data_IF_696339977944
#
_entry.id   IF_696339977944
#
_cell.length_a   1.000
_cell.length_b   1.000
_cell.length_c   1.000
_cell.angle_alpha   90.00
_cell.angle_beta   90.00
_cell.angle_gamma   90.00
#
_symmetry.space_group_name_H-M   'P 1'
#
loop_
_entity.id
_entity.type
_entity.pdbx_description
1 polymer ?
#
# COMPACT_ATOMS: atom_id res chain seq x y z
N UNK A 1 -9.22 -31.07 -1.34
CA UNK A 1 -8.65 -29.36 -1.34
C UNK A 1 -9.73 -28.86 -0.17
N UNK A 2 -8.88 -28.65 1.01
CA UNK A 2 -10.51 -28.07 1.60
C UNK A 2 -10.49 -26.39 1.43
N UNK A 3 -11.57 -26.01 1.11
CA UNK A 3 -12.10 -24.61 0.21
C UNK A 3 -12.58 -24.07 1.74
N UNK A 4 -12.05 -23.07 2.37
CA UNK A 4 -12.21 -22.13 3.69
C UNK A 4 -13.12 -21.31 3.23
N UNK A 5 -14.09 -20.89 3.50
CA UNK A 5 -15.20 -20.10 3.36
C UNK A 5 -14.93 -18.68 4.63
N UNK A 6 -13.93 -17.69 3.53
CA UNK A 6 -13.38 -16.45 3.88
C UNK A 6 -14.79 -14.74 3.41
N UNK A 7 -15.11 -14.48 4.58
CA UNK A 7 -15.24 -13.07 4.50
C UNK A 7 -14.54 -12.22 5.01
N UNK A 8 -14.16 -11.05 3.85
CA UNK A 8 -13.12 -9.77 4.12
C UNK A 8 -14.09 -8.46 4.61
N UNK A 9 -14.30 -8.04 5.38
CA UNK A 9 -15.21 -6.56 5.74
C UNK A 9 -13.84 -5.34 5.62
N UNK A 10 -14.13 -4.70 4.94
CA UNK A 10 -13.43 -3.49 4.39
C UNK A 10 -13.97 -1.96 4.23
N UNK A 11 -14.21 -1.72 4.73
CA UNK A 11 -14.86 0.00 4.91
C UNK A 11 -14.31 0.97 4.10
N UNK A 12 -13.88 0.76 2.94
CA UNK A 12 -13.64 1.66 2.38
C UNK A 12 -14.22 1.40 0.69
N UNK A 13 -13.94 2.73 0.05
CA UNK A 13 -14.83 2.49 -1.28
C UNK A 13 -13.72 1.62 -2.30
N UNK A 14 -14.75 1.00 -3.31
CA UNK A 14 -14.24 -0.58 -3.93
C UNK A 14 -14.50 -0.03 -5.59
N UNK A 15 -14.83 0.38 -6.88
CA UNK A 15 -12.88 0.86 -7.10
C UNK A 15 -12.70 1.89 -6.54
N UNK A 16 -11.42 2.46 -6.13
CA UNK A 16 -10.92 3.50 -6.05
C UNK A 16 -9.32 3.53 -6.11
N UNK A 17 -9.03 4.88 -6.25
CA UNK A 17 -7.27 5.28 -6.56
C UNK A 17 -6.38 4.88 -5.29
N UNK A 18 -6.86 4.55 -3.86
CA UNK A 18 -6.46 4.36 -2.83
C UNK A 18 -5.68 3.36 -2.77
N UNK A 19 -4.55 2.98 -2.53
CA UNK A 19 -3.43 2.16 -1.98
C UNK A 19 -4.45 1.13 -1.44
N UNK A 20 -4.78 1.15 -0.48
CA UNK A 20 -5.76 0.31 0.75
C UNK A 20 -7.12 -0.37 0.27
N UNK A 21 -7.94 -0.03 -1.23
CA UNK A 21 -8.64 -0.23 -2.08
C UNK A 21 -7.77 -1.54 -2.69
N UNK A 22 -6.91 -1.18 -3.58
CA UNK A 22 -5.88 -1.88 -4.03
C UNK A 22 -5.28 -2.75 -3.73
N UNK A 23 -4.79 -2.87 -2.27
CA UNK A 23 -4.38 -4.21 -1.37
C UNK A 23 -5.18 -5.19 -1.24
N UNK A 24 -6.34 -4.73 -0.52
CA UNK A 24 -7.69 -5.52 -0.12
C UNK A 24 -8.22 -6.51 -1.53
N UNK A 25 -8.56 -5.98 -2.91
CA UNK A 25 -8.84 -6.68 -3.91
C UNK A 25 -8.01 -7.31 -4.23
N UNK A 26 -6.67 -7.13 -4.38
CA UNK A 26 -5.40 -8.13 -4.56
C UNK A 26 -5.38 -9.43 -3.26
N UNK A 27 -5.54 -9.17 -2.62
CA UNK A 27 -5.45 -9.80 -1.34
C UNK A 27 -7.03 -10.68 -1.77
N UNK A 28 -8.33 -10.38 -1.81
CA UNK A 28 -9.02 -11.40 -2.46
C UNK A 28 -9.12 -11.83 -3.47
N UNK A 29 -8.43 -11.35 -4.49
CA UNK A 29 -7.75 -11.97 -5.50
C UNK A 29 -6.93 -13.16 -5.50
N UNK A 30 -5.98 -13.19 -4.54
CA UNK A 30 -4.68 -14.03 -4.05
C UNK A 30 -5.69 -15.16 -2.82
N UNK A 31 -6.49 -14.67 -2.58
CA UNK A 31 -7.39 -15.36 -1.50
C UNK A 31 -8.01 -17.15 -2.39
N UNK A 32 -8.74 -16.04 -3.47
CA UNK A 32 -9.78 -16.83 -4.01
C UNK A 32 -8.73 -17.87 -5.16
N UNK A 33 -7.65 -17.31 -5.73
CA UNK A 33 -6.67 -18.21 -6.69
C UNK A 33 -6.29 -19.43 -5.68
N UNK A 34 -5.94 -19.00 -4.42
CA UNK A 34 -5.48 -20.15 -3.46
C UNK A 34 -6.59 -21.47 -2.85
N UNK A 35 -7.91 -21.12 -4.41
CA UNK A 35 -9.40 -22.33 -3.65
C UNK A 35 -9.74 -21.83 -2.25
N UNK A 36 -9.92 -21.11 -1.97
CA UNK A 36 -11.43 -20.14 -1.13
C UNK A 36 -12.21 -19.50 -1.45
N UNK A 37 -13.36 -19.43 -0.65
CA UNK A 37 -14.75 -19.08 -1.35
C UNK A 37 -14.42 -17.79 -0.47
N UNK A 38 -14.62 -16.80 -1.34
CA UNK A 38 -14.09 -15.34 -0.46
C UNK A 38 -15.13 -14.46 -1.27
N UNK A 39 -15.94 -14.19 0.40
CA UNK A 39 -16.20 -12.75 0.09
C UNK A 39 -15.86 -11.36 0.64
N UNK A 40 -16.13 -10.34 -0.36
CA UNK A 40 -15.35 -9.17 -0.17
C UNK A 40 -16.64 -8.26 0.68
N UNK A 41 -17.14 -7.61 1.90
CA UNK A 41 -17.84 -6.71 1.48
C UNK A 41 -17.42 -4.92 1.88
N UNK A 42 -18.19 -4.40 1.33
CA UNK A 42 -17.95 -2.87 1.17
C UNK A 42 -18.70 -1.93 1.17
N UNK A 43 -18.56 -0.53 1.45
CA UNK A 43 -19.53 0.26 1.01
C UNK A 43 -20.17 0.46 -0.03
N UNK A 44 -20.90 0.72 -1.09
CA UNK A 44 -21.32 0.72 -2.52
C UNK A 44 -21.10 2.23 -2.83
N UNK A 45 -19.92 2.65 -2.31
CA UNK A 45 -18.87 3.82 -2.66
C UNK A 45 -18.32 3.51 -4.01
N UNK A 46 -17.47 4.15 -4.87
CA UNK A 46 -16.02 4.05 -5.47
C UNK A 46 -16.36 4.33 -6.94
N UNK A 47 -15.43 4.17 -7.87
CA UNK A 47 -15.53 4.75 -9.34
C UNK A 47 -16.57 4.14 -9.94
N UNK A 48 -17.41 4.58 -10.78
CA UNK A 48 -18.43 3.50 -11.83
C UNK A 48 -17.23 2.90 -12.92
N UNK A 49 -16.63 2.43 -12.32
CA UNK A 49 -16.11 1.45 -13.23
C UNK A 49 -15.58 -0.31 -12.62
N UNK A 50 -15.57 -1.39 -13.65
CA UNK A 50 -15.31 -2.46 -13.05
C UNK A 50 -14.12 -2.76 -12.44
N UNK A 51 -14.16 -4.02 -11.73
CA UNK A 51 -12.50 -4.30 -10.93
C UNK A 51 -11.79 -4.47 -12.15
N UNK A 52 -12.09 -5.13 -13.08
CA UNK A 52 -11.21 -5.33 -13.97
C UNK A 52 -10.66 -4.33 -14.95
N UNK A 53 -11.42 -2.76 -15.10
CA UNK A 53 -10.91 -1.88 -16.04
C UNK A 53 -9.95 -1.45 -15.38
N UNK A 54 -10.25 -1.55 -13.70
CA UNK A 54 -9.45 -0.71 -12.21
C UNK A 54 -8.10 -1.03 -12.37
N UNK A 55 -8.03 -2.25 -12.00
CA UNK A 55 -7.16 -3.00 -11.24
C UNK A 55 -6.40 -3.94 -12.42
N UNK A 56 -7.06 -4.26 -13.55
CA UNK A 56 -6.52 -5.19 -14.45
C UNK A 56 -6.27 -6.95 -14.44
N UNK A 57 -7.02 -7.36 -13.71
CA UNK A 57 -7.38 -8.69 -13.58
C UNK A 57 -9.16 -8.84 -13.54
N UNK A 58 -9.48 -10.28 -13.91
CA UNK A 58 -10.66 -10.72 -13.92
C UNK A 58 -11.27 -10.94 -12.59
N UNK A 59 -12.08 -10.49 -11.98
CA UNK A 59 -12.67 -10.84 -10.72
C UNK A 59 -12.71 -12.48 -10.51
N UNK A 60 -12.06 -12.91 -9.16
CA UNK A 60 -12.40 -14.13 -8.70
C UNK A 60 -12.74 -14.28 -7.38
N UNK A 61 -13.88 -13.26 -6.91
CA UNK A 61 -13.87 -13.28 -5.50
C UNK A 61 -15.64 -12.58 -5.76
N UNK A 62 -16.15 -13.50 -4.35
CA UNK A 62 -17.87 -12.64 -4.58
C UNK A 62 -17.54 -10.78 -3.72
N UNK A 63 -18.31 -10.01 -4.49
CA UNK A 63 -18.44 -8.80 -4.26
C UNK A 63 -19.88 -8.49 -3.33
N UNK A 64 -20.16 -8.02 -2.66
CA UNK A 64 -21.69 -7.49 -1.59
C UNK A 64 -21.28 -6.00 -1.29
N UNK A 65 -21.84 -5.33 -1.63
CA UNK A 65 -21.87 -3.69 -1.39
C UNK A 65 -23.15 -3.38 -0.44
N UNK A 66 -22.91 -2.68 0.95
CA UNK A 66 -23.69 -2.09 1.97
C UNK A 66 -23.69 -0.78 1.66
N UNK A 67 -25.23 -0.60 1.58
CA UNK A 67 -25.80 1.10 1.25
C UNK A 67 -25.17 1.93 2.48
N UNK A 68 -24.51 3.07 1.87
CA UNK A 68 -24.20 4.14 2.58
C UNK A 68 -25.15 5.37 2.60
N UNK A 69 -25.66 5.75 3.83
CA UNK A 69 -26.75 6.97 3.81
C UNK A 69 -26.08 8.34 3.50
N UNK A 70 -25.96 9.06 3.15
CA UNK A 70 -25.64 10.65 2.93
C UNK A 70 -26.01 11.54 3.62
N UNK A 71 -27.29 10.94 4.34
CA UNK A 71 -27.64 11.82 5.60
C UNK A 71 -26.16 11.42 6.71
N UNK A 72 -25.80 10.55 6.51
CA UNK A 72 -25.57 10.09 8.16
C UNK A 72 -23.59 10.73 7.63
N UNK A 73 -23.13 11.35 9.01
CA UNK A 73 -21.57 12.31 9.22
C UNK A 73 -21.15 11.04 9.01
N UNK A 74 -19.58 10.95 8.45
CA UNK A 74 -18.54 9.56 8.18
C UNK A 74 -18.91 8.62 9.44
N UNK A 75 -18.25 9.54 10.47
CA UNK A 75 -18.73 8.68 11.77
C UNK A 75 -19.49 7.64 12.16
N UNK A 76 -21.08 7.97 11.83
CA UNK A 76 -22.35 7.60 11.74
C UNK A 76 -22.32 6.43 10.94
N UNK A 77 -21.44 6.43 9.40
CA UNK A 77 -21.41 5.62 8.70
C UNK A 77 -20.24 4.46 8.94
N UNK A 78 -19.40 4.98 9.40
CA UNK A 78 -18.53 3.65 9.75
C UNK A 78 -19.01 2.61 10.85
N UNK A 79 -19.92 3.34 12.05
CA UNK A 79 -20.31 2.29 12.43
C UNK A 79 -21.82 1.20 11.98
N UNK A 80 -22.27 2.20 11.27
CA UNK A 80 -23.50 1.76 10.00
C UNK A 80 -23.02 0.27 9.26
N UNK A 81 -21.69 0.79 8.84
CA UNK A 81 -21.05 0.02 7.87
C UNK A 81 -20.62 -1.49 8.73
N UNK A 82 -20.31 -1.47 9.72
CA UNK A 82 -19.66 -2.23 10.67
C UNK A 82 -20.79 -3.27 11.33
N UNK A 83 -21.60 -2.40 11.57
CA UNK A 83 -23.13 -3.67 12.36
C UNK A 83 -23.94 -4.34 10.60
N UNK A 84 -24.26 -3.62 10.03
CA UNK A 84 -24.48 -3.52 8.77
C UNK A 84 -24.22 -5.08 7.87
N UNK A 85 -22.63 -4.77 7.56
CA UNK A 85 -21.74 -5.63 7.33
C UNK A 85 -21.41 -7.43 7.64
N UNK A 86 -21.55 -6.95 8.85
CA UNK A 86 -21.50 -8.64 9.82
C UNK A 86 -23.21 -8.48 9.82
N UNK A 87 -24.40 -8.23 10.00
CA UNK A 87 -25.45 -9.33 9.98
C UNK A 87 -25.62 -9.89 8.19
N UNK A 88 -25.04 -8.68 7.16
CA UNK A 88 -25.12 -9.68 5.87
C UNK A 88 -23.84 -10.82 5.53
N UNK A 89 -22.72 -10.73 6.38
CA UNK A 89 -22.21 -12.03 6.83
C UNK A 89 -22.49 -13.80 7.12
N UNK A 90 -23.09 -13.02 8.49
CA UNK A 90 -23.39 -14.24 9.10
C UNK A 90 -24.67 -14.78 8.12
N UNK A 91 -25.18 -14.60 7.58
CA UNK A 91 -26.06 -15.15 6.15
C UNK A 91 -25.06 -16.03 4.86
N UNK A 92 -23.97 -15.86 5.16
CA UNK A 92 -22.71 -16.44 4.23
C UNK A 92 -21.82 -17.91 5.44
N UNK A 93 -22.42 -17.79 5.95
CA UNK A 93 -21.77 -18.76 7.35
C UNK A 93 -19.98 -18.71 6.91
N UNK A 94 -19.26 -17.86 7.41
CA UNK A 94 -18.17 -17.78 7.33
C UNK A 94 -17.06 -18.31 8.55
N UNK A 95 -16.29 -19.06 8.14
CA UNK A 95 -14.88 -19.85 8.67
C UNK A 95 -14.69 -19.36 9.25
N UNK A 96 -13.75 -17.57 8.69
CA UNK A 96 -13.56 -16.93 9.26
C UNK A 96 -13.67 -15.67 8.46
N UNK A 97 -13.26 -14.79 9.57
CA UNK A 97 -13.57 -13.35 9.00
C UNK A 97 -12.09 -12.50 8.74
N UNK A 98 -11.80 -11.75 7.51
CA UNK A 98 -10.80 -10.99 7.97
C UNK A 98 -11.12 -9.04 8.13
N UNK A 99 -10.23 -8.17 8.59
CA UNK A 99 -10.69 -6.64 8.67
C UNK A 99 -9.27 -6.42 9.10
N UNK A 100 -9.92 -5.19 8.66
CA UNK A 100 -8.59 -3.98 9.31
C UNK A 100 -9.68 -2.79 10.06
N UNK A 101 -10.74 -2.84 10.42
CA UNK A 101 -11.96 -2.26 11.10
C UNK A 101 -11.94 -2.18 12.22
N UNK A 102 -11.51 -1.46 13.41
CA UNK A 102 -11.14 -1.74 15.03
C UNK A 102 -12.71 -1.83 15.66
N UNK A 103 -13.42 -0.73 14.99
CA UNK A 103 -14.86 -1.42 15.73
C UNK A 103 -15.77 -2.83 14.71
N UNK A 104 -15.22 -3.17 13.85
CA UNK A 104 -15.61 -4.26 13.10
C UNK A 104 -15.04 -5.72 14.24
N UNK A 105 -13.67 -5.72 14.21
CA UNK A 105 -13.11 -6.25 14.99
C UNK A 105 -13.84 -6.22 16.24
N UNK A 106 -14.33 -5.40 17.32
CA UNK A 106 -14.88 -5.68 18.45
C UNK A 106 -16.24 -6.13 18.44
N UNK A 107 -16.99 -6.09 17.44
CA UNK A 107 -18.57 -6.82 17.22
C UNK A 107 -18.28 -8.30 16.84
N UNK A 108 -16.94 -8.79 16.19
CA UNK A 108 -16.34 -9.72 15.98
C UNK A 108 -16.50 -10.77 16.81
N UNK A 109 -15.52 -10.03 17.91
CA UNK A 109 -15.04 -10.53 19.28
C UNK A 109 -16.47 -11.07 19.99
N UNK A 110 -16.90 -9.78 20.30
CA UNK A 110 -18.41 -10.24 21.09
C UNK A 110 -19.13 -11.62 20.29
N UNK A 111 -19.01 -11.27 19.00
CA UNK A 111 -20.04 -12.76 18.39
C UNK A 111 -19.12 -14.08 18.43
N UNK A 112 -18.00 -13.86 18.97
CA UNK A 112 -17.24 -15.19 19.18
C UNK A 112 -16.82 -15.92 17.69
N UNK A 113 -16.56 -14.78 16.80
CA UNK A 113 -15.80 -15.24 15.49
C UNK A 113 -14.59 -15.27 15.42
N UNK A 114 -13.97 -16.25 14.63
CA UNK A 114 -12.20 -16.80 14.01
C UNK A 114 -11.99 -15.14 13.13
N UNK A 115 -10.84 -14.12 13.69
CA UNK A 115 -10.84 -13.34 13.19
C UNK A 115 -9.46 -13.77 12.88
N UNK A 116 -8.88 -13.09 11.26
CA UNK A 116 -7.33 -12.29 11.06
C UNK A 116 -8.06 -10.58 11.03
N UNK A 117 -6.93 -10.14 11.81
CA UNK A 117 -6.80 -8.68 11.83
C UNK A 117 -5.70 -8.17 11.07
N UNK A 118 -6.01 -7.41 10.36
CA UNK A 118 -4.79 -6.75 10.08
C UNK A 118 -4.86 -5.07 10.33
N UNK A 119 -3.42 -4.95 11.08
CA UNK A 119 -3.55 -3.65 11.69
C UNK A 119 -2.53 -2.90 10.60
N UNK A 120 -2.74 -1.69 9.95
CA UNK A 120 -2.10 -0.60 8.97
C UNK A 120 -2.05 0.39 9.78
N UNK A 121 -2.07 0.52 10.75
CA UNK A 121 -2.07 2.25 11.89
C UNK A 121 -1.69 2.24 13.26
N UNK A 122 -0.94 2.90 14.14
CA UNK A 122 -1.27 3.19 15.27
C UNK A 122 -2.85 3.47 15.86
N UNK A 123 -2.85 2.96 16.98
CA UNK A 123 -4.29 3.20 17.49
C UNK A 123 -4.72 4.52 17.67
N UNK A 124 -3.73 5.21 18.19
CA UNK A 124 -3.83 7.18 18.52
C UNK A 124 -4.55 7.68 17.29
N UNK A 125 -4.49 7.14 15.97
CA UNK A 125 -4.96 7.98 15.04
C UNK A 125 -6.67 7.23 15.06
N UNK A 126 -6.92 6.21 15.61
CA UNK A 126 -8.54 5.65 15.32
C UNK A 126 -9.19 6.62 16.19
N UNK A 127 -10.96 6.71 16.00
CA UNK A 127 -11.47 7.44 16.52
C UNK A 127 -11.86 7.23 17.96
N UNK A 128 -12.32 8.67 19.51
CA UNK A 128 -12.15 7.94 20.50
C UNK A 128 -12.88 6.66 21.17
N UNK A 129 -14.25 6.02 20.60
CA UNK A 129 -14.51 5.01 20.73
C UNK A 129 -13.56 3.78 21.09
N UNK A 130 -13.06 3.65 19.60
CA UNK A 130 -12.15 2.97 19.38
C UNK A 130 -10.72 2.29 20.44
N UNK A 131 -10.53 3.82 20.89
CA UNK A 131 -9.59 4.08 21.63
C UNK A 131 -9.77 3.54 22.98
N UNK A 132 -11.11 4.09 23.31
CA UNK A 132 -11.33 3.42 24.95
C UNK A 132 -11.94 2.07 24.46
N UNK A 133 -12.08 1.45 23.68
CA UNK A 133 -12.25 -0.22 23.41
C UNK A 133 -11.11 -1.00 23.91
N UNK A 134 -10.22 -0.54 23.07
CA UNK A 134 -8.89 -1.10 22.87
C UNK A 134 -7.84 -1.09 23.89
N UNK A 135 -8.07 0.49 24.68
CA UNK A 135 -7.20 0.70 25.12
C UNK A 135 -7.29 -0.14 27.39
N UNK A 136 -8.47 0.21 26.97
CA UNK A 136 -9.17 -0.54 28.39
C UNK A 136 -9.66 -1.89 28.48
N UNK A 137 -10.10 -2.63 27.46
CA UNK A 137 -10.67 -4.06 27.65
C UNK A 137 -9.65 -5.13 26.65
N UNK A 138 -8.65 -4.87 26.80
CA UNK A 138 -7.08 -6.05 25.94
C UNK A 138 -8.12 -6.51 24.87
N UNK A 139 -8.93 -6.07 24.19
CA UNK A 139 -9.22 -6.77 22.90
C UNK A 139 -8.66 -7.80 21.95
N UNK A 140 -7.09 -7.22 21.88
CA UNK A 140 -6.13 -7.32 20.82
C UNK A 140 -5.32 -9.00 21.84
N UNK A 141 -5.96 -9.20 23.05
CA UNK A 141 -5.20 -10.61 23.41
C UNK A 141 -6.54 -11.02 23.64
N UNK A 142 -7.51 -10.91 22.89
CA UNK A 142 -8.60 -11.93 22.40
C UNK A 142 -8.23 -13.40 21.54
N UNK A 143 -8.73 -14.43 22.11
CA UNK A 143 -8.37 -15.77 21.67
C UNK A 143 -8.89 -15.92 20.15
N UNK A 144 -9.85 -15.19 19.87
CA UNK A 144 -10.72 -14.83 18.68
C UNK A 144 -10.11 -14.43 17.15
N UNK A 145 -9.09 -14.23 17.72
CA UNK A 145 -8.50 -13.61 17.08
C UNK A 145 -6.96 -14.47 16.66
N UNK A 146 -7.15 -15.17 15.67
CA UNK A 146 -6.54 -16.37 15.16
C UNK A 146 -4.88 -15.82 14.80
N UNK A 147 -4.90 -14.88 13.76
CA UNK A 147 -3.99 -14.08 13.65
C UNK A 147 -3.92 -12.39 13.59
N UNK A 148 -3.22 -12.05 14.23
CA UNK A 148 -2.89 -10.52 14.46
C UNK A 148 -1.57 -10.08 13.29
N UNK A 149 -1.88 -9.21 12.30
CA UNK A 149 -0.92 -8.92 11.15
C UNK A 149 -0.66 -7.82 11.33
N UNK A 150 0.74 -7.18 11.45
CA UNK A 150 1.38 -5.91 11.20
C UNK A 150 1.99 -5.65 9.67
N UNK A 151 1.92 -4.33 9.59
CA UNK A 151 2.33 -4.25 8.13
C UNK A 151 3.81 -3.89 8.11
N UNK A 152 4.65 -3.66 9.19
CA UNK A 152 6.08 -3.72 9.74
C UNK A 152 6.53 -4.05 10.89
N UNK A 153 7.81 -4.48 11.08
CA UNK A 153 8.10 -4.65 12.32
C UNK A 153 7.95 -3.63 13.08
N UNK A 154 8.31 -2.10 12.94
CA UNK A 154 8.69 -1.22 13.77
C UNK A 154 6.86 -1.12 14.44
N UNK A 155 5.80 -1.32 13.61
CA UNK A 155 4.56 -1.13 14.12
C UNK A 155 4.18 -2.42 15.13
N UNK A 156 4.68 -3.88 14.68
CA UNK A 156 4.08 -4.70 15.66
C UNK A 156 5.34 -4.59 16.97
N UNK A 157 6.19 -3.73 16.96
CA UNK A 157 6.91 -4.07 17.94
C UNK A 157 6.60 -2.92 19.33
N UNK A 158 6.07 -1.49 18.83
CA UNK A 158 5.10 -0.67 19.72
C UNK A 158 3.85 -1.19 19.90
N UNK A 159 3.45 -2.49 19.48
CA UNK A 159 2.18 -3.15 19.97
C UNK A 159 2.41 -4.19 20.76
N UNK A 160 3.20 -4.87 20.41
CA UNK A 160 3.49 -5.63 21.16
C UNK A 160 4.16 -5.03 22.86
N UNK A 161 4.83 -4.29 22.97
CA UNK A 161 5.39 -3.41 23.88
C UNK A 161 4.04 -3.03 24.99
N UNK A 162 3.35 -1.89 23.90
CA UNK A 162 2.30 -1.48 24.54
C UNK A 162 0.97 -2.32 24.38
N UNK A 163 0.45 -3.10 24.60
CA UNK A 163 -0.59 -4.06 24.75
C UNK A 163 -0.16 -5.68 25.08
N UNK A 164 0.99 -5.57 25.49
CA UNK A 164 1.41 -6.90 26.17
C UNK A 164 1.16 -8.12 24.95
N UNK A 165 0.96 -8.16 24.05
CA UNK A 165 1.03 -9.00 23.14
C UNK A 165 1.48 -10.19 23.06
N UNK A 166 0.98 -11.54 22.57
CA UNK A 166 1.34 -12.58 22.38
C UNK A 166 2.27 -13.01 21.61
N UNK A 167 3.60 -13.66 20.99
CA UNK A 167 4.10 -13.15 20.25
C UNK A 167 3.78 -14.37 19.06
N UNK A 168 3.23 -15.44 20.13
CA UNK A 168 2.82 -16.30 18.59
C UNK A 168 1.68 -16.49 17.87
N UNK A 169 1.06 -15.18 17.91
CA UNK A 169 -0.45 -15.31 17.25
C UNK A 169 -0.14 -13.44 16.36
N UNK A 170 0.92 -13.18 16.56
CA UNK A 170 1.79 -12.10 15.65
C UNK A 170 2.12 -12.44 14.66
N UNK A 171 2.15 -11.96 13.59
CA UNK A 171 2.81 -11.70 12.29
C UNK A 171 3.27 -10.29 11.59
N UNK A 172 4.01 -10.59 10.77
CA UNK A 172 4.78 -9.37 9.98
C UNK A 172 4.23 -9.63 8.51
N UNK A 173 3.45 -8.78 8.04
CA UNK A 173 3.12 -9.49 6.47
C UNK A 173 3.30 -7.94 6.06
N UNK A 174 4.52 -7.34 5.57
CA UNK A 174 4.22 -6.25 4.23
C UNK A 174 3.35 -5.88 3.43
N UNK A 175 3.09 -5.10 2.54
CA UNK A 175 2.62 -4.87 1.28
C UNK A 175 3.35 -5.84 0.09
N UNK A 176 2.41 -5.90 -0.23
CA UNK A 176 2.88 -6.72 -1.85
C UNK A 176 2.76 -6.22 -3.40
N UNK A 177 3.24 -7.01 -4.36
CA UNK A 177 2.41 -6.33 -5.86
C UNK A 177 2.85 -7.42 -6.53
N UNK A 178 1.37 -7.17 -7.48
CA UNK A 178 0.93 -8.31 -8.40
C UNK A 178 1.31 -7.99 -9.98
N UNK A 179 2.60 -6.96 -9.98
CA UNK A 179 2.91 -6.78 -11.04
C UNK A 179 3.94 -7.84 -11.88
N UNK A 180 3.69 -8.51 -12.73
CA UNK A 180 4.49 -9.61 -13.42
C UNK A 180 5.35 -9.03 -14.18
N UNK A 181 7.13 -8.73 -13.95
CA UNK A 181 7.85 -8.42 -15.25
C UNK A 181 8.47 -9.64 -15.71
N UNK A 182 9.31 -9.74 -16.60
CA UNK A 182 10.54 -10.34 -17.14
C UNK A 182 12.08 -9.88 -16.11
N UNK A 183 12.89 -10.60 -16.45
CA UNK A 183 14.03 -10.06 -15.81
C UNK A 183 14.31 -8.69 -17.02
N UNK A 184 14.95 -7.98 -16.21
CA UNK A 184 15.30 -6.39 -15.99
C UNK A 184 16.64 -6.69 -17.72
N UNK A 185 16.82 -5.94 -18.00
CA UNK A 185 16.64 -5.84 -19.51
C UNK A 185 17.98 -4.62 -19.24
N UNK A 186 19.01 -4.76 -20.36
CA UNK A 186 20.25 -3.56 -20.26
C UNK A 186 19.64 -2.48 -20.13
N UNK A 187 19.87 -1.37 -19.37
CA UNK A 187 19.89 0.16 -19.63
C UNK A 187 20.79 0.79 -20.65
N UNK A 188 20.48 1.09 -21.58
CA UNK A 188 21.00 1.85 -23.10
C UNK A 188 21.11 3.04 -23.46
N UNK A 189 19.80 3.73 -22.63
CA UNK A 189 19.40 5.23 -22.64
C UNK A 189 20.38 6.50 -22.13
N UNK A 190 20.67 7.28 -23.05
CA UNK A 190 21.64 8.65 -22.80
C UNK A 190 20.92 9.37 -21.74
N UNK A 191 19.56 9.74 -22.01
CA UNK A 191 18.90 10.20 -21.29
C UNK A 191 18.01 9.26 -20.57
N UNK A 192 17.97 9.29 -18.86
CA UNK A 192 17.35 8.51 -17.87
C UNK A 192 15.94 9.15 -17.65
N UNK A 193 14.90 7.79 -17.44
CA UNK A 193 13.27 8.24 -17.38
C UNK A 193 13.81 7.78 -15.73
N UNK A 194 12.98 8.81 -14.88
CA UNK A 194 12.90 9.12 -13.48
C UNK A 194 11.29 9.06 -13.12
N UNK A 195 10.82 7.90 -12.80
CA UNK A 195 9.23 8.43 -12.28
C UNK A 195 9.24 8.26 -10.66
N UNK A 196 8.16 8.54 -10.51
CA UNK A 196 7.47 8.78 -9.63
C UNK A 196 5.83 8.50 -9.49
N UNK A 197 4.86 7.60 -8.92
CA UNK A 197 3.96 7.05 -9.10
C UNK A 197 3.54 7.07 -7.62
N UNK A 198 2.26 7.84 -7.61
CA UNK A 198 1.28 7.59 -6.53
C UNK A 198 0.82 9.21 -5.31
N UNK A 199 -0.01 9.33 -4.53
CA UNK A 199 -0.01 10.58 -4.27
C UNK A 199 1.29 12.04 -3.70
N UNK A 200 0.22 12.74 -4.40
CA UNK A 200 1.05 14.38 -5.14
C UNK A 200 0.80 15.26 -3.81
N UNK A 201 1.53 15.18 -2.34
CA UNK A 201 1.35 15.82 -1.43
C UNK A 201 3.40 16.53 -0.84
N UNK A 202 3.36 17.10 -0.14
CA UNK A 202 4.70 17.29 -0.02
C UNK A 202 5.59 16.47 0.93
N UNK A 203 5.33 16.00 1.86
CA UNK A 203 5.27 14.78 2.58
C UNK A 203 5.92 13.51 1.79
N UNK A 204 5.50 13.54 0.82
CA UNK A 204 5.98 12.09 -0.16
C UNK A 204 6.86 13.00 -1.39
N UNK A 205 6.89 13.98 -1.18
CA UNK A 205 8.18 14.63 -2.09
C UNK A 205 7.91 15.48 -3.05
N UNK A 206 6.64 15.89 -3.26
CA UNK A 206 5.88 16.44 -4.63
C UNK A 206 6.87 17.72 -5.50
N UNK A 207 7.24 18.92 -4.27
CA UNK A 207 7.39 19.77 -5.01
C UNK A 207 9.32 19.85 -4.58
N UNK A 208 9.75 18.64 -4.18
CA UNK A 208 11.10 18.47 -3.84
C UNK A 208 11.42 18.35 -5.42
N UNK A 209 10.85 16.60 -6.30
CA UNK A 209 10.71 16.80 -7.35
C UNK A 209 10.68 17.58 -8.31
N UNK A 210 9.27 18.21 -8.28
CA UNK A 210 9.54 19.77 -9.20
C UNK A 210 11.24 20.77 -8.79
N UNK A 211 12.11 20.57 -7.77
CA UNK A 211 13.24 21.60 -7.63
C UNK A 211 14.06 20.90 -8.54
N UNK A 212 14.10 18.93 -8.25
CA UNK A 212 15.32 18.40 -8.78
C UNK A 212 15.18 18.55 -10.23
N UNK A 213 14.19 18.40 -11.20
CA UNK A 213 13.95 18.82 -12.34
C UNK A 213 14.23 20.18 -12.81
N UNK A 214 14.22 21.08 -12.23
CA UNK A 214 14.70 22.08 -12.63
C UNK A 214 16.30 22.38 -12.97
N UNK A 215 16.92 21.46 -11.78
CA UNK A 215 18.17 21.50 -11.62
C UNK A 215 18.91 20.82 -12.62
N UNK A 216 18.71 19.29 -12.98
CA UNK A 216 18.59 18.13 -13.57
C UNK A 216 17.52 18.41 -15.00
N UNK A 217 18.65 19.15 -16.00
CA UNK A 217 18.14 19.19 -17.37
C UNK A 217 18.18 17.82 -18.36
N UNK A 218 19.19 16.97 -17.52
CA UNK A 218 19.81 16.34 -18.34
C UNK A 218 18.85 14.92 -18.53
N UNK A 219 17.53 14.97 -17.44
CA UNK A 219 16.97 13.88 -17.56
C UNK A 219 15.65 13.30 -17.52
N UNK A 220 14.57 12.74 -18.01
CA UNK A 220 13.12 12.97 -17.75
C UNK A 220 12.45 12.67 -16.56
N UNK A 221 11.43 13.36 -15.98
CA UNK A 221 10.74 13.42 -14.97
C UNK A 221 9.86 12.85 -15.13
N UNK A 222 8.96 11.89 -14.84
CA UNK A 222 7.66 11.16 -14.82
C UNK A 222 6.57 11.24 -13.89
N UNK A 223 5.78 12.09 -13.46
CA UNK A 223 5.10 11.68 -12.18
C UNK A 223 3.47 11.51 -12.90
N UNK A 224 3.21 10.81 -12.05
CA UNK A 224 1.58 10.22 -12.21
C UNK A 224 1.08 10.23 -11.06
N UNK A 225 0.37 11.05 -10.84
CA UNK A 225 -0.91 11.00 -9.55
C UNK A 225 -1.60 12.31 -9.58
N UNK A 226 -2.36 12.85 -8.33
CA UNK A 226 -3.45 13.76 -8.46
C UNK A 226 -4.49 13.97 -9.44
N UNK A 227 -5.83 14.07 -8.39
CA UNK A 227 -6.60 14.65 -9.66
C UNK A 227 -6.13 15.33 -11.01
N UNK A 228 -7.68 15.40 -12.00
CA UNK A 228 -7.44 16.19 -13.32
C UNK A 228 -7.27 17.76 -13.24
N UNK A 229 -8.04 18.13 -11.79
CA UNK A 229 -8.17 19.65 -11.73
C UNK A 229 -6.82 20.28 -10.79
N UNK A 230 -5.93 19.17 -10.28
CA UNK A 230 -5.22 19.49 -9.39
C UNK A 230 -3.69 19.40 -10.61
N UNK A 231 -3.67 18.77 -11.20
CA UNK A 231 -2.58 18.91 -12.52
C UNK A 231 -2.46 19.27 -13.49
N UNK A 232 -4.10 20.33 -13.68
CA UNK A 232 -3.80 21.26 -14.48
C UNK A 232 -3.54 22.44 -13.87
N UNK A 233 -3.41 22.78 -12.27
CA UNK A 233 -3.58 23.83 -11.64
C UNK A 233 -2.18 23.97 -11.91
N UNK A 234 -1.45 23.05 -11.45
CA UNK A 234 0.12 22.65 -11.37
C UNK A 234 0.66 22.91 -12.64
N UNK A 235 0.98 22.45 -13.33
CA UNK A 235 1.27 23.00 -15.07
C UNK A 235 1.13 24.25 -15.35
N UNK A 236 0.39 25.24 -14.73
CA UNK A 236 0.56 26.40 -14.74
C UNK A 236 0.96 27.37 -14.34
N UNK A 237 1.91 26.69 -13.01
CA UNK A 237 2.66 27.45 -12.38
C UNK A 237 4.02 26.94 -12.27
N UNK A 238 4.14 25.86 -12.84
CA UNK A 238 5.65 25.09 -13.06
C UNK A 238 5.83 24.47 -14.64
N UNK A 239 6.75 25.49 -15.14
CA UNK A 239 7.47 25.49 -16.39
C UNK A 239 8.74 24.80 -16.53
N UNK A 240 8.63 23.28 -16.39
CA UNK A 240 10.59 22.41 -16.47
C UNK A 240 10.36 21.84 -17.62
N UNK A 241 10.58 21.90 -18.75
CA UNK A 241 10.80 21.50 -20.37
C UNK A 241 10.67 19.88 -20.25
N UNK A 242 11.28 19.38 -18.86
CA UNK A 242 11.73 18.04 -18.73
C UNK A 242 10.94 17.40 -17.88
N UNK A 243 9.99 18.28 -17.12
CA UNK A 243 8.58 17.57 -16.29
C UNK A 243 7.43 17.14 -16.85
N UNK A 244 7.09 15.99 -16.88
CA UNK A 244 5.73 15.55 -17.45
C UNK A 244 4.87 15.34 -16.31
N UNK A 245 4.20 15.65 -16.03
CA UNK A 245 2.89 15.70 -14.79
C UNK A 245 1.77 15.23 -15.35
N UNK A 246 1.21 13.92 -14.85
CA UNK A 246 0.10 13.34 -15.13
C UNK A 246 -0.77 12.95 -13.99
N UNK A 247 -1.93 12.82 -14.40
CA UNK A 247 -3.27 12.33 -13.40
C UNK A 247 -3.36 10.90 -12.86
N UNK A 248 -4.09 10.68 -12.03
CA UNK A 248 -4.01 9.03 -11.92
C UNK A 248 -4.10 8.48 -13.03
N UNK A 249 -3.62 7.25 -13.13
CA UNK A 249 -4.23 5.88 -14.29
C UNK A 249 -4.65 4.33 -13.59
N UNK A 250 -5.55 4.52 -13.93
CA UNK A 250 -6.42 3.26 -13.47
C UNK A 250 -4.98 2.26 -13.47
N UNK A 251 -4.91 1.41 -12.39
CA UNK A 251 -3.60 0.56 -11.84
C UNK A 251 -3.34 -0.51 -13.02
N UNK A 252 -3.88 -1.02 -13.67
CA UNK A 252 -3.65 -1.93 -15.15
C UNK A 252 -3.08 -1.12 -16.03
N UNK A 253 -2.38 0.46 -15.96
CA UNK A 253 -2.02 0.94 -17.02
C UNK A 253 -0.42 1.22 -15.88
N UNK A 254 -0.48 1.50 -14.84
CA UNK A 254 0.67 1.90 -13.74
C UNK A 254 1.81 0.77 -14.15
N UNK A 255 1.56 -0.31 -14.34
CA UNK A 255 2.67 -1.26 -14.39
C UNK A 255 3.38 -0.96 -15.57
N UNK A 256 3.10 -1.11 -17.23
CA UNK A 256 2.79 -0.57 -17.88
C UNK A 256 4.30 0.79 -17.76
N UNK A 257 3.92 1.90 -17.73
CA UNK A 257 4.28 3.11 -17.36
C UNK A 257 5.35 3.19 -16.67
N UNK A 258 5.73 1.95 -15.29
CA UNK A 258 6.58 2.19 -14.74
C UNK A 258 7.79 0.86 -15.12
N UNK A 259 7.02 0.17 -16.00
CA UNK A 259 8.48 -0.30 -16.81
C UNK A 259 9.03 0.22 -17.91
N UNK A 260 8.35 1.61 -18.25
CA UNK A 260 9.39 2.56 -19.53
C UNK A 260 10.25 3.80 -18.38
N UNK A 261 10.10 3.73 -17.34
CA UNK A 261 11.46 4.27 -16.31
C UNK A 261 12.82 3.30 -15.95
N UNK A 262 13.59 4.34 -15.91
CA UNK A 262 14.85 3.65 -15.77
C UNK A 262 15.03 4.08 -13.92
N UNK A 263 14.84 4.95 -13.43
CA UNK A 263 14.62 5.02 -11.89
C UNK A 263 13.49 5.47 -11.26
N UNK A 264 12.98 4.49 -10.35
CA UNK A 264 11.89 5.38 -9.58
C UNK A 264 12.49 5.84 -8.16
N UNK A 265 12.18 7.02 -7.79
CA UNK A 265 12.14 7.69 -6.70
C UNK A 265 10.87 7.37 -5.54
N UNK A 266 11.82 7.72 -4.53
CA UNK A 266 11.09 7.74 -3.26
C UNK A 266 10.99 9.05 -2.03
N UNK A 267 11.20 10.12 -2.93
CA UNK A 267 11.65 11.24 -1.60
C UNK A 267 11.01 11.72 -0.79
N UNK A 268 10.68 10.88 0.07
CA UNK A 268 10.06 11.31 1.28
C UNK A 268 10.85 11.98 2.67
N UNK A 269 9.64 12.88 2.97
CA UNK A 269 10.23 13.97 3.99
C UNK A 269 10.57 12.67 5.56
N UNK A 270 10.52 13.78 6.29
CA UNK A 270 11.16 12.83 7.67
C UNK A 270 9.60 12.56 8.80
N UNK A 271 8.76 13.45 8.23
CA UNK A 271 7.61 13.43 8.93
C UNK A 271 6.54 12.62 7.53
N UNK A 272 5.73 11.44 7.44
CA UNK A 272 5.59 11.26 6.17
C UNK A 272 3.48 11.11 6.52
N UNK A 273 2.29 12.05 5.83
CA UNK A 273 1.29 11.98 6.58
C UNK A 273 0.59 11.05 5.87
N UNK A 274 -0.80 10.36 6.56
CA UNK A 274 -1.75 9.45 5.72
C UNK A 274 -2.18 10.23 4.55
N UNK A 275 -2.88 9.99 3.85
CA UNK A 275 -3.92 10.14 2.81
C UNK A 275 -5.20 10.94 3.68
N UNK A 276 -5.52 12.34 3.76
CA UNK A 276 -6.25 12.99 4.93
C UNK A 276 -5.74 13.72 6.11
N UNK A 277 -4.93 13.72 6.53
CA UNK A 277 -3.84 14.53 7.20
C UNK A 277 -3.69 14.36 8.67
N UNK A 278 -4.00 12.80 8.61
CA UNK A 278 -3.99 12.09 9.64
C UNK A 278 -2.71 11.65 10.49
N UNK A 279 -2.34 12.63 10.63
CA UNK A 279 -0.64 12.22 11.65
C UNK A 279 0.28 11.86 10.79
N UNK A 280 1.73 11.97 11.82
CA UNK A 280 2.65 11.11 11.14
C UNK A 280 2.61 9.68 11.26
N UNK A 281 2.93 8.91 9.60
CA UNK A 281 3.30 7.59 9.94
C UNK A 281 4.74 7.21 9.56
N UNK A 282 5.02 8.13 9.11
CA UNK A 282 7.01 7.85 8.91
C UNK A 282 7.50 6.24 9.58
N UNK A 283 7.27 6.31 10.60
CA UNK A 283 7.79 5.18 11.36
C UNK A 283 6.60 3.52 10.74
N UNK A 284 5.88 3.66 10.29
CA UNK A 284 4.87 2.47 10.46
C UNK A 284 4.10 2.07 9.10
N UNK A 285 4.75 3.12 8.40
CA UNK A 285 3.97 3.08 6.89
C UNK A 285 5.06 1.88 6.23
N UNK A 286 3.53 1.12 5.27
CA UNK A 286 4.31 -0.17 4.59
C UNK A 286 4.27 0.65 2.77
N UNK A 287 4.72 1.18 2.35
CA UNK A 287 3.95 2.06 1.10
C UNK A 287 4.13 0.98 0.18
N UNK A 288 2.85 0.78 -0.53
CA UNK A 288 2.55 -0.15 -1.47
C UNK A 288 3.56 0.00 -3.07
N UNK A 289 3.45 1.36 -3.05
CA UNK A 289 4.38 1.63 -4.32
C UNK A 289 5.98 1.03 -4.30
N UNK A 290 6.91 1.42 -3.03
CA UNK A 290 8.13 0.63 -3.27
C UNK A 290 7.85 -0.98 -3.66
N UNK A 291 6.91 -1.97 -3.30
CA UNK A 291 7.02 -3.48 -3.61
C UNK A 291 6.71 -3.10 -5.20
N UNK A 292 5.68 -2.57 -5.51
CA UNK A 292 5.61 -2.01 -6.99
C UNK A 292 6.90 -1.97 -7.72
N UNK A 293 7.41 -0.96 -7.34
CA UNK A 293 9.19 -0.41 -8.10
C UNK A 293 9.77 -1.92 -8.21
N UNK A 294 10.00 -2.95 -6.81
CA UNK A 294 10.55 -3.48 -6.69
C UNK A 294 10.03 -4.58 -7.54
N UNK A 295 9.10 -4.70 -8.09
CA UNK A 295 8.38 -5.53 -8.79
C UNK A 295 8.64 -5.37 -10.43
N UNK A 296 8.40 -4.01 -10.75
CA UNK A 296 8.90 -3.30 -11.98
C UNK A 296 10.13 -3.43 -12.34
N UNK A 297 11.27 -4.14 -11.20
CA UNK A 297 12.82 -4.40 -11.71
C UNK A 297 13.24 -3.18 -12.13
N UNK A 298 13.21 -2.04 -11.33
CA UNK A 298 13.82 -0.35 -11.74
C UNK A 298 14.87 -0.09 -10.76
N UNK A 299 16.16 0.80 -10.71
CA UNK A 299 16.39 1.19 -9.88
C UNK A 299 15.65 2.16 -9.16
N UNK A 300 16.11 2.35 -7.81
CA UNK A 300 15.41 2.86 -6.67
C UNK A 300 15.84 3.60 -6.23
N UNK A 301 15.91 5.10 -6.09
CA UNK A 301 16.58 6.26 -5.04
C UNK A 301 15.56 6.47 -4.08
N UNK A 302 15.80 6.27 -2.40
CA UNK A 302 14.99 6.45 -1.97
C UNK A 302 15.34 7.56 -0.81
N UNK A 303 14.77 8.11 0.32
CA UNK A 303 15.04 8.65 1.37
C UNK A 303 15.29 7.52 2.72
N UNK A 304 16.05 8.10 3.52
CA UNK A 304 16.35 6.72 4.20
C UNK A 304 15.62 6.98 5.58
N UNK A 305 14.19 6.21 5.35
CA UNK A 305 13.10 6.10 6.33
C UNK A 305 13.31 4.75 6.58
N UNK A 306 13.71 4.38 8.33
CA UNK A 306 13.35 3.18 8.36
C UNK A 306 12.77 2.24 8.03
N UNK A 307 11.83 2.12 8.27
CA UNK A 307 10.46 1.42 7.27
C UNK A 307 10.88 0.91 5.90
N UNK A 308 11.74 2.01 5.16
CA UNK A 308 11.80 0.97 3.81
C UNK A 308 13.34 0.39 3.85
N UNK A 309 13.99 0.66 5.19
CA UNK A 309 15.20 -0.14 5.40
C UNK A 309 14.56 -1.85 5.67
N UNK A 310 13.58 -1.53 6.40
CA UNK A 310 13.12 -3.49 6.76
C UNK A 310 12.83 -4.19 5.51
N UNK A 311 12.54 -3.52 4.18
CA UNK A 311 12.62 -4.47 2.93
C UNK A 311 13.83 -4.00 2.36
N UNK A 312 14.49 -2.78 2.03
CA UNK A 312 15.31 -2.51 1.29
C UNK A 312 16.87 -2.55 1.55
N UNK A 313 17.99 -2.72 1.38
CA UNK A 313 19.30 -2.96 1.40
C UNK A 313 20.07 -2.19 0.87
N UNK A 314 20.79 -1.17 1.49
CA UNK A 314 21.92 0.00 1.12
C UNK A 314 22.12 -0.36 -0.40
N UNK A 315 23.09 0.30 -1.18
CA UNK A 315 23.92 -0.41 -2.33
C UNK A 315 23.79 -1.52 -3.25
N UNK A 316 23.10 -2.46 -2.12
CA UNK A 316 22.35 -3.76 -3.24
C UNK A 316 20.97 -3.81 -3.87
N UNK A 317 19.79 -3.05 -3.49
CA UNK A 317 18.47 -2.69 -4.00
C UNK A 317 18.05 -1.41 -4.00
N UNK A 318 18.90 -0.13 -3.59
CA UNK A 318 18.73 0.78 -3.51
C UNK A 318 19.31 1.37 -3.25
N UNK A 319 19.83 2.88 -3.76
CA UNK A 319 20.62 4.02 -3.14
C UNK A 319 19.50 4.84 -2.08
N UNK A 320 20.29 5.01 -0.75
CA UNK A 320 19.29 5.49 0.11
C UNK A 320 19.93 6.95 0.39
N UNK A 321 19.34 7.93 0.29
CA UNK A 321 19.71 9.34 0.78
C UNK A 321 19.32 9.89 1.89
N UNK A 322 19.60 10.29 2.52
CA UNK A 322 19.66 10.72 4.06
C UNK A 322 18.80 12.17 4.23
N UNK A 323 19.15 13.15 3.27
CA UNK A 323 18.61 14.68 3.48
C UNK A 323 17.82 14.72 1.66
N UNK A 324 16.49 15.64 2.00
CA UNK A 324 16.02 16.38 0.45
C UNK A 324 16.48 16.97 0.07
N UNK A 325 18.41 16.94 -0.22
CA UNK A 325 18.60 18.30 -1.00
C UNK A 325 19.15 17.45 -2.35
N UNK A 326 18.65 18.60 -3.04
CA UNK A 326 18.86 18.47 -4.79
C UNK A 326 19.90 18.25 -5.31
N UNK A 327 21.07 18.47 -4.58
CA UNK A 327 22.61 18.49 -5.50
C UNK A 327 22.78 16.94 -5.00
N UNK A 328 22.47 17.08 -3.72
CA UNK A 328 22.87 15.28 -3.86
C UNK A 328 22.28 14.18 -4.17
N UNK A 329 20.76 14.24 -4.78
CA UNK A 329 20.08 13.84 -5.49
C UNK A 329 19.93 13.73 -6.88
N UNK A 330 20.62 14.62 -7.04
CA UNK A 330 20.92 15.16 -8.47
C UNK A 330 22.41 14.31 -8.80
N UNK A 331 23.35 14.41 -7.74
CA UNK A 331 24.62 14.09 -8.14
C UNK A 331 24.53 12.39 -7.71
N UNK A 332 23.90 11.69 -7.02
CA UNK A 332 23.64 10.14 -7.08
C UNK A 332 23.20 9.88 -8.32
N UNK A 333 21.92 10.57 -8.99
CA UNK A 333 21.59 10.08 -10.74
C UNK A 333 22.54 10.11 -11.69
N UNK A 334 23.45 11.55 -11.33
CA UNK A 334 24.38 11.57 -12.34
C UNK A 334 25.68 10.10 -12.30
N UNK A 335 25.74 9.55 -11.02
CA UNK A 335 26.58 8.92 -10.68
C UNK A 335 26.34 7.44 -11.19
N UNK A 336 24.87 6.69 -10.88
CA UNK A 336 24.16 5.89 -11.57
C UNK A 336 24.25 6.18 -13.17
N UNK A 337 23.88 7.66 -14.00
CA UNK A 337 23.88 7.35 -15.18
C UNK A 337 25.26 6.64 -15.75
N UNK A 338 26.32 7.37 -14.80
CA UNK A 338 28.15 6.73 -15.84
C UNK A 338 28.26 5.40 -15.25
N UNK A 339 27.19 4.69 -14.53
CA UNK A 339 27.74 3.35 -14.49
C UNK A 339 26.56 2.70 -14.24
N UNK A 340 26.44 1.97 -15.65
CA UNK A 340 25.19 1.15 -16.02
C UNK A 340 25.53 -0.17 -15.54
N UNK A 341 26.06 -0.49 -15.03
CA UNK A 341 26.33 -2.25 -14.56
C UNK A 341 26.22 -1.67 -13.29
N UNK A 342 26.55 -0.85 -12.13
CA UNK A 342 25.51 -0.91 -10.98
C UNK A 342 24.26 -0.56 -11.52
N UNK A 343 23.33 0.12 -12.19
CA UNK A 343 21.90 0.13 -12.70
C UNK A 343 21.26 -1.28 -13.04
N UNK A 344 22.37 -1.64 -13.65
CA UNK A 344 21.54 -3.24 -13.93
C UNK A 344 21.46 -4.20 -12.83
N UNK A 345 22.81 -4.34 -12.04
CA UNK A 345 22.89 -5.32 -10.97
C UNK A 345 21.75 -4.35 -9.86
N UNK A 346 21.37 -3.48 -9.61
CA UNK A 346 20.46 -2.88 -8.52
C UNK A 346 18.93 -3.59 -9.20
N UNK A 347 19.19 -3.33 -10.09
CA UNK A 347 17.84 -3.69 -11.05
C UNK A 347 17.55 -5.33 -11.48
N UNK A 348 18.26 -5.78 -11.36
CA UNK A 348 18.11 -7.43 -11.38
C UNK A 348 17.83 -7.74 -9.40
N UNK A 349 18.55 -7.36 -8.66
CA UNK A 349 18.56 -7.46 -7.21
C UNK A 349 17.18 -7.11 -6.88
N UNK A 350 16.39 -6.03 -7.87
CA UNK A 350 14.88 -6.02 -7.10
C UNK A 350 14.05 -6.74 -7.82
N UNK A 351 14.42 -7.05 -8.54
CA UNK A 351 13.41 -7.98 -9.79
C UNK A 351 13.42 -9.15 -8.80
N UNK A 352 14.45 -9.64 -8.21
CA UNK A 352 14.67 -11.33 -7.75
C UNK A 352 14.28 -11.12 -5.75
N UNK A 353 14.30 -9.74 -5.18
CA UNK A 353 13.52 -9.56 -4.03
C UNK A 353 12.09 -9.09 -4.53
N UNK A 354 11.58 -8.89 -5.13
CA UNK A 354 10.41 -8.80 -5.34
C UNK A 354 9.86 -10.18 -5.54
N UNK A 355 9.48 -11.15 -5.25
CA UNK A 355 9.69 -12.58 -5.77
C UNK A 355 9.19 -12.69 -4.63
N UNK A 356 9.64 -12.54 -3.55
CA UNK A 356 9.30 -12.64 -1.78
C UNK A 356 7.80 -11.82 -1.99
N UNK A 357 7.94 -10.75 -2.06
CA UNK A 357 6.59 -9.61 -1.78
C UNK A 357 5.29 -9.89 -2.78
N UNK A 358 5.27 -10.54 -3.40
CA UNK A 358 3.97 -11.47 -4.16
C UNK A 358 2.72 -11.47 -2.98
N UNK A 359 1.11 -11.27 -3.57
CA UNK A 359 0.16 -11.28 -3.09
C UNK A 359 -0.14 -13.15 -2.92
N UNK A 360 0.42 -13.86 -3.75
CA UNK A 360 0.74 -15.20 -3.32
C UNK A 360 1.05 -15.71 -1.98
N UNK A 361 2.43 -15.38 -2.21
CA UNK A 361 3.13 -15.84 -0.97
C UNK A 361 2.40 -15.20 0.34
N UNK A 362 2.21 -13.76 0.15
CA UNK A 362 1.34 -13.21 0.89
C UNK A 362 -0.33 -13.78 1.89
N UNK A 363 -0.37 -14.19 1.30
CA UNK A 363 -1.53 -15.01 1.31
C UNK A 363 -1.37 -16.57 2.18
N UNK A 364 -0.79 -17.29 1.41
CA UNK A 364 0.36 -18.34 2.32
C UNK A 364 0.31 -17.89 3.57
N UNK A 365 0.93 -17.09 3.83
CA UNK A 365 1.49 -16.35 5.29
C UNK A 365 0.25 -16.28 5.74
N UNK A 366 -0.60 -15.52 5.68
CA UNK A 366 -1.52 -15.03 6.16
C UNK A 366 -2.16 -16.27 6.68
N UNK A 367 -2.74 -16.93 5.66
CA UNK A 367 -3.41 -18.12 6.27
C UNK A 367 -2.74 -19.60 7.47
N UNK A 368 -1.12 -19.03 7.85
CA UNK A 368 -0.50 -19.71 8.30
C UNK A 368 -0.59 -19.35 9.45
N UNK A 369 -2.01 -19.97 10.52
CA UNK A 369 -2.09 -19.43 12.08
C UNK A 369 -2.24 -20.95 12.65
N UNK A 370 -2.01 -21.06 14.06
CA UNK A 370 -1.46 -22.24 14.88
C UNK A 370 -2.58 -22.13 15.70
#
# INVERSE_FOLDING_TARGET
>A
IFIMKIVYLFNSSIPSYNANSLQVVNMCHALSENNNDVTLITPNTGLKKSISEHYGFKKSFNLIKIKRFKVFPRGLNYYWYSISSILKSNKLKPEIFITRNYFTLFLLILLRKKIIFEVHSNLKFEGIINRFIFENFKMLNSKKIVNLIFITNSLKQDFVKKYKLKLNRTSVLSSASNIKNNQPEKITNKNIKIGYFGLLNNSRGFNFICKLSKIDNLNKYYIYGGSNKFIQNKKKKINNKNLFLNSYKPYSKIKNLMKEMDILILPYEKNVTAGGNFGDISKHTSPMKLFDYLASGKVIIASSLMVLKEVLKPKKNCIFIDSLNIFVWKNEILKLKNNINKMHIISKNNYYLSKHFTYKKRVKKLLEFK
#
